data_IF_588940117871
#
_entry.id   IF_588940117871
#
_cell.length_a   1.000
_cell.length_b   1.000
_cell.length_c   1.000
_cell.angle_alpha   90.00
_cell.angle_beta   90.00
_cell.angle_gamma   90.00
#
_symmetry.space_group_name_H-M   'P 1'
#
loop_
_entity.id
_entity.type
_entity.pdbx_description
1 polymer ?
#
# COMPACT_ATOMS: atom_id res chain seq x y z
N UNK A 1 8.31 21.03 -29.11
CA UNK A 1 9.85 20.90 -29.95
C UNK A 1 10.60 20.34 -28.26
N UNK A 2 10.68 18.88 -28.86
CA UNK A 2 11.26 18.08 -27.33
C UNK A 2 13.55 18.80 -27.67
N UNK A 3 13.47 19.79 -27.32
CA UNK A 3 15.11 20.68 -27.55
C UNK A 3 15.97 19.73 -26.35
N UNK A 4 16.81 19.25 -27.33
CA UNK A 4 18.23 18.92 -26.18
C UNK A 4 18.26 18.41 -25.35
N UNK A 5 17.58 18.01 -24.33
CA UNK A 5 17.51 17.39 -23.09
C UNK A 5 17.17 15.91 -23.36
N UNK A 6 16.87 14.87 -24.11
CA UNK A 6 16.59 13.37 -23.82
C UNK A 6 16.53 13.27 -22.04
N UNK A 7 17.50 13.44 -22.19
CA UNK A 7 17.97 13.02 -20.45
C UNK A 7 17.11 13.28 -19.46
N UNK A 8 17.02 14.92 -19.60
CA UNK A 8 16.32 15.66 -18.76
C UNK A 8 14.69 14.86 -18.34
N UNK A 9 14.25 15.05 -19.54
CA UNK A 9 13.07 14.57 -20.14
C UNK A 9 12.80 13.00 -19.48
N UNK A 10 13.77 12.17 -19.68
CA UNK A 10 13.64 10.69 -19.24
C UNK A 10 13.96 10.47 -17.56
N UNK A 11 14.87 11.46 -16.79
CA UNK A 11 14.98 11.52 -15.74
C UNK A 11 13.72 12.30 -14.75
N UNK A 12 13.05 13.30 -16.08
CA UNK A 12 11.85 13.94 -15.15
C UNK A 12 10.47 12.54 -14.96
N UNK A 13 10.23 12.47 -15.97
CA UNK A 13 9.55 11.00 -16.19
C UNK A 13 9.72 9.99 -15.24
N UNK A 14 10.94 9.13 -15.31
CA UNK A 14 11.32 8.05 -14.40
C UNK A 14 10.70 8.47 -13.13
N UNK A 15 11.43 9.69 -12.45
CA UNK A 15 11.63 10.00 -10.93
C UNK A 15 9.58 10.33 -10.88
N UNK A 16 8.87 10.44 -11.94
CA UNK A 16 7.53 10.32 -11.41
C UNK A 16 6.75 8.73 -11.39
N UNK A 17 7.24 8.27 -12.29
CA UNK A 17 7.18 6.91 -12.60
C UNK A 17 7.78 6.16 -10.75
N UNK A 18 8.56 6.51 -10.37
CA UNK A 18 9.32 5.89 -9.45
C UNK A 18 8.62 6.05 -7.89
N UNK A 19 7.90 7.30 -8.00
CA UNK A 19 7.25 7.92 -6.70
C UNK A 19 6.01 7.01 -7.15
N UNK A 20 5.40 7.05 -8.15
CA UNK A 20 3.66 6.45 -8.04
C UNK A 20 3.93 5.14 -7.22
N UNK A 21 5.40 4.18 -8.01
CA UNK A 21 5.52 2.70 -7.56
C UNK A 21 5.93 2.64 -6.32
N UNK A 22 6.68 3.50 -5.31
CA UNK A 22 6.85 3.91 -3.94
C UNK A 22 4.91 4.31 -3.35
N UNK A 23 4.63 4.11 -3.82
CA UNK A 23 3.15 4.69 -3.18
C UNK A 23 2.21 2.97 -3.29
N UNK A 24 2.73 2.20 -4.46
CA UNK A 24 2.30 1.38 -4.53
C UNK A 24 2.74 0.31 -3.77
N UNK A 25 4.34 0.15 -3.39
CA UNK A 25 4.85 -0.99 -2.53
C UNK A 25 4.53 -0.66 -1.08
N UNK A 26 4.11 0.46 -0.88
CA UNK A 26 4.20 0.61 0.61
C UNK A 26 2.87 0.51 1.14
N UNK A 27 1.31 0.62 -0.06
CA UNK A 27 0.08 -0.24 -0.01
C UNK A 27 0.17 -1.96 0.02
N UNK A 28 0.84 -2.22 -0.73
CA UNK A 28 0.98 -3.69 -1.18
C UNK A 28 1.78 -4.21 0.38
N UNK A 29 3.09 -3.87 0.86
CA UNK A 29 3.46 -4.50 2.36
C UNK A 29 2.38 -4.02 2.90
N UNK A 30 1.65 -3.24 3.05
CA UNK A 30 0.44 -2.94 4.38
C UNK A 30 -0.46 -4.38 4.56
N UNK A 31 -0.91 -4.32 3.26
CA UNK A 31 -2.03 -5.57 2.73
C UNK A 31 -1.20 -6.76 2.78
N UNK A 32 0.10 -7.02 2.81
CA UNK A 32 0.38 -8.44 2.99
C UNK A 32 0.61 -8.66 4.16
N UNK A 33 0.85 -7.80 5.06
CA UNK A 33 1.40 -7.53 7.11
C UNK A 33 0.21 -8.29 7.37
N UNK A 34 -1.53 -7.74 7.19
CA UNK A 34 -2.45 -7.44 7.85
C UNK A 34 -3.36 -8.41 7.07
N UNK A 35 -3.15 -8.95 5.59
CA UNK A 35 -3.63 -10.64 5.71
C UNK A 35 -3.12 -11.79 6.04
N UNK A 36 -1.58 -11.59 6.80
CA UNK A 36 -0.97 -12.42 6.95
C UNK A 36 -1.18 -12.64 8.51
N UNK A 37 -1.68 -11.80 9.73
CA UNK A 37 -1.76 -11.71 10.53
C UNK A 37 -3.31 -12.10 11.04
N UNK A 38 -4.24 -11.83 10.16
CA UNK A 38 -5.67 -11.87 10.24
C UNK A 38 -6.19 -13.64 9.89
N UNK A 39 -5.05 -13.95 8.76
CA UNK A 39 -5.47 -15.68 8.46
C UNK A 39 -3.79 -16.78 8.21
N UNK A 40 -3.01 -15.99 8.98
CA UNK A 40 -1.89 -16.66 9.39
C UNK A 40 -0.68 -16.63 7.95
N UNK A 41 0.14 -16.51 7.92
CA UNK A 41 1.48 -16.35 7.04
C UNK A 41 1.91 -17.53 6.06
N UNK A 42 0.56 -18.63 6.01
CA UNK A 42 1.08 -19.48 4.80
C UNK A 42 -0.26 -18.94 3.66
N UNK A 43 0.02 -18.89 1.86
CA UNK A 43 -0.67 -18.69 1.30
C UNK A 43 -1.78 -19.94 0.64
N UNK A 44 -1.37 -20.95 1.12
CA UNK A 44 -1.99 -21.48 0.76
C UNK A 44 -3.41 -21.93 1.41
N UNK A 45 -3.32 -21.48 2.71
CA UNK A 45 -4.49 -21.72 4.00
C UNK A 45 -5.02 -20.42 3.71
N UNK A 46 -4.34 -19.14 2.80
CA UNK A 46 -4.98 -17.82 3.50
C UNK A 46 -5.39 -17.21 1.70
N UNK A 47 -6.85 -17.47 1.52
CA UNK A 47 -6.83 -16.58 0.27
C UNK A 47 -6.58 -15.28 -0.20
N UNK A 48 -6.66 -14.58 1.10
CA UNK A 48 -6.72 -13.03 1.22
C UNK A 48 -5.15 -12.77 1.05
N UNK A 49 -4.49 -13.07 1.51
CA UNK A 49 -2.79 -12.95 1.55
C UNK A 49 -2.22 -13.68 0.03
N UNK A 50 -2.52 -14.90 -0.50
CA UNK A 50 -2.59 -15.48 -2.17
C UNK A 50 -2.74 -14.32 -2.60
N UNK A 51 -4.09 -13.55 -3.05
CA UNK A 51 -4.14 -12.14 -3.58
C UNK A 51 -3.18 -11.06 -3.64
N UNK A 52 -2.87 -10.34 -1.92
CA UNK A 52 -2.23 -9.68 -1.75
C UNK A 52 -0.98 -10.10 -2.52
N UNK A 53 -0.36 -11.23 -2.69
CA UNK A 53 0.97 -11.46 -3.03
C UNK A 53 1.16 -11.24 -5.18
N UNK A 54 0.22 -11.82 -5.30
CA UNK A 54 -0.11 -11.99 -6.47
C UNK A 54 0.14 -10.41 -7.19
N UNK A 55 -0.29 -9.65 -6.86
CA UNK A 55 -0.45 -7.90 -6.77
C UNK A 55 0.77 -7.49 -6.48
N UNK A 56 1.62 -8.15 -5.50
CA UNK A 56 2.98 -7.75 -5.31
C UNK A 56 3.74 -8.37 -6.36
N UNK A 57 3.31 -9.54 -7.26
CA UNK A 57 3.57 -9.97 -8.22
C UNK A 57 3.81 -8.94 -9.49
N UNK A 58 3.11 -8.65 -9.99
CA UNK A 58 2.07 -7.92 -10.71
C UNK A 58 2.53 -6.25 -10.75
N UNK A 59 3.37 -6.19 -9.75
CA UNK A 59 3.90 -4.65 -9.76
C UNK A 59 5.37 -4.37 -9.42
N UNK A 60 6.04 -6.03 -9.76
CA UNK A 60 7.30 -6.14 -9.78
C UNK A 60 7.71 -6.04 -8.46
N UNK A 61 7.27 -5.91 -7.43
CA UNK A 61 7.70 -6.07 -6.16
C UNK A 61 9.20 -6.99 -5.74
N UNK A 62 10.31 -7.16 -5.04
CA UNK A 62 11.80 -7.92 -5.01
C UNK A 62 10.66 -8.98 -3.96
N UNK A 63 10.90 -10.51 -4.21
CA UNK A 63 10.22 -11.81 -3.10
C UNK A 63 10.49 -11.59 -1.69
N UNK A 64 12.28 -11.00 -1.51
CA UNK A 64 12.73 -10.63 -0.35
C UNK A 64 11.37 -9.84 0.64
N UNK A 65 10.63 -8.60 0.03
CA UNK A 65 9.90 -7.52 0.11
C UNK A 65 8.57 -7.95 0.83
N UNK A 66 8.21 -9.23 0.04
CA UNK A 66 7.00 -9.78 0.02
C UNK A 66 7.45 -10.73 1.29
N UNK A 67 8.25 -11.35 1.62
CA UNK A 67 9.22 -12.51 2.17
C UNK A 67 9.03 -11.68 3.77
N UNK A 68 9.49 -10.48 4.31
CA UNK A 68 9.84 -9.76 5.06
C UNK A 68 8.60 -9.31 5.74
N UNK A 69 7.02 -8.80 4.71
CA UNK A 69 6.34 -8.20 5.20
C UNK A 69 4.78 -9.62 5.90
N UNK A 70 5.46 -10.30 5.23
CA UNK A 70 4.72 -11.92 6.15
C UNK A 70 4.92 -12.12 7.26
N UNK A 71 6.46 -12.15 7.52
CA UNK A 71 6.96 -12.84 8.81
C UNK A 71 6.74 -11.33 9.77
N UNK A 72 6.77 -10.36 9.33
CA UNK A 72 6.12 -8.85 9.97
C UNK A 72 4.42 -9.53 10.46
N UNK A 73 3.68 -9.68 9.55
CA UNK A 73 2.60 -10.28 9.48
C UNK A 73 1.88 -11.86 10.51
N UNK A 74 2.85 -12.24 10.22
CA UNK A 74 2.71 -13.38 11.48
C UNK A 74 3.41 -13.51 12.89
N UNK A 75 4.09 -12.88 13.26
CA UNK A 75 4.52 -12.21 14.31
C UNK A 75 5.85 -12.90 14.78
N UNK A 76 6.53 -13.01 13.58
CA UNK A 76 8.12 -13.62 13.26
C UNK A 76 8.82 -12.41 13.18
N UNK A 77 8.76 -11.21 12.91
CA UNK A 77 9.39 -9.77 13.22
C UNK A 77 8.94 -9.31 14.34
N UNK A 78 8.96 -8.19 15.25
CA UNK A 78 8.67 -7.01 15.70
C UNK A 78 8.27 -6.29 14.67
N UNK A 79 6.77 -5.76 15.00
CA UNK A 79 5.76 -5.36 14.08
C UNK A 79 4.86 -4.10 14.54
N UNK A 80 4.37 -3.23 13.59
CA UNK A 80 3.32 -2.07 14.27
C UNK A 80 2.02 -2.94 14.07
N UNK A 81 0.81 -2.46 15.13
CA UNK A 81 -0.11 -2.76 14.58
C UNK A 81 -0.65 -1.93 13.81
N UNK A 82 -1.28 -2.54 12.65
CA UNK A 82 -2.37 -1.84 11.65
C UNK A 82 -3.72 -2.79 11.46
N UNK A 83 -4.38 -0.86 11.28
CA UNK A 83 -5.83 -1.63 11.36
C UNK A 83 -6.64 -1.17 10.41
N UNK A 84 -7.59 -1.76 10.15
CA UNK A 84 -8.24 -0.85 8.97
C UNK A 84 -9.43 -0.80 9.48
N UNK A 85 -9.85 0.42 8.71
CA UNK A 85 -11.04 1.60 9.14
C UNK A 85 -11.22 2.09 7.48
N UNK A 86 -12.73 2.19 7.62
CA UNK A 86 -13.55 3.18 6.75
C UNK A 86 -13.50 4.29 7.27
N UNK A 87 -13.51 5.32 6.19
CA UNK A 87 -13.88 6.88 6.46
C UNK A 87 -14.87 7.19 5.13
N UNK A 88 -16.32 7.55 5.87
CA UNK A 88 -17.41 8.11 5.08
C UNK A 88 -17.86 9.62 5.61
N UNK A 89 -17.68 10.41 3.71
CA UNK A 89 -18.16 11.57 4.10
C UNK A 89 -18.64 11.89 2.65
N UNK A 90 -18.99 13.10 2.49
CA UNK A 90 -19.79 13.58 0.99
C UNK A 90 -18.79 14.71 0.60
N UNK A 91 -18.56 14.79 -0.78
CA UNK A 91 -17.45 15.97 -1.71
C UNK A 91 -18.68 16.66 -2.03
N UNK A 92 -17.65 17.55 -2.93
CA UNK A 92 -18.50 18.58 -3.93
C UNK A 92 -19.79 18.01 -4.56
N UNK A 93 -21.27 18.41 -4.49
CA UNK A 93 -22.08 18.47 -4.86
C UNK A 93 -22.78 17.54 -3.94
N UNK A 94 -22.10 17.08 -2.97
CA UNK A 94 -22.98 15.99 -2.37
C UNK A 94 -22.61 14.88 -2.56
N UNK A 95 -21.74 14.46 -3.45
CA UNK A 95 -21.28 12.94 -3.68
C UNK A 95 -20.69 11.95 -2.87
N UNK A 96 -21.35 11.05 -2.25
CA UNK A 96 -20.93 10.15 -1.32
C UNK A 96 -19.60 9.43 -1.41
N UNK A 97 -18.69 9.42 -0.37
CA UNK A 97 -17.07 9.19 -0.62
C UNK A 97 -17.05 7.74 0.47
N UNK A 98 -16.40 7.14 0.42
CA UNK A 98 -16.12 6.21 1.32
C UNK A 98 -14.37 5.94 1.09
N UNK A 99 -13.45 5.98 2.35
CA UNK A 99 -12.05 6.03 2.40
C UNK A 99 -11.70 4.64 2.94
N UNK A 100 -11.39 3.64 2.39
CA UNK A 100 -10.74 2.84 2.82
C UNK A 100 -9.21 2.78 3.55
N UNK A 101 -8.78 2.57 4.73
CA UNK A 101 -7.91 2.92 5.83
C UNK A 101 -6.97 2.29 6.44
N UNK A 102 -6.01 1.61 6.18
CA UNK A 102 -4.98 0.95 6.70
C UNK A 102 -3.81 1.78 7.25
N UNK A 103 -4.25 1.94 9.09
CA UNK A 103 -3.39 2.82 9.86
C UNK A 103 -2.57 2.07 11.32
N UNK A 104 -1.69 2.85 11.41
CA UNK A 104 -1.26 2.54 13.11
C UNK A 104 -1.60 3.51 14.13
N UNK A 105 -2.25 4.49 13.07
CA UNK A 105 -2.55 5.78 14.21
C UNK A 105 -3.72 6.23 13.60
N UNK A 106 -5.26 5.81 14.15
CA UNK A 106 -6.38 6.72 13.72
C UNK A 106 -6.87 8.16 14.04
N UNK A 107 -6.18 8.74 14.84
CA UNK A 107 -5.68 10.48 15.23
C UNK A 107 -5.14 10.79 13.80
N UNK A 108 -3.82 10.57 13.65
CA UNK A 108 -3.12 11.32 12.63
C UNK A 108 -3.96 10.98 11.21
N UNK A 109 -4.96 9.66 10.93
CA UNK A 109 -5.36 8.95 9.39
C UNK A 109 -6.83 10.04 9.49
N UNK A 110 -7.09 10.39 10.34
CA UNK A 110 -8.86 10.89 10.15
C UNK A 110 -8.03 12.64 10.11
N UNK A 111 -7.14 13.28 11.07
CA UNK A 111 -7.09 14.59 11.06
C UNK A 111 -6.64 14.52 9.13
N UNK A 112 -5.57 13.62 8.62
CA UNK A 112 -5.09 13.72 7.24
C UNK A 112 -6.38 13.86 6.32
N UNK A 113 -7.20 12.94 6.65
CA UNK A 113 -8.94 12.38 5.41
C UNK A 113 -9.29 13.77 5.74
N UNK A 114 -9.33 14.36 7.02
CA UNK A 114 -10.50 15.74 7.39
C UNK A 114 -10.21 16.69 6.33
N UNK A 115 -8.46 17.00 6.32
CA UNK A 115 -7.90 17.80 5.67
C UNK A 115 -7.89 18.09 4.02
N UNK A 116 -7.89 17.11 3.62
CA UNK A 116 -7.75 16.72 1.95
C UNK A 116 -8.81 17.23 1.60
#
# INVERSE_FOLDING_TARGET
>A
MAGHSKWANIQHRKGKQDVKRGKIFTRLIKEITVAARMGGGDPGANPRLRLAIEKARENNMPKDTVENAIKRGSGQLEGVNYEELRYEGYGINGAAVMVDCMTDNKTRTVADVRHA
#
